data_IF_367456790968
#
_entry.id   IF_367456790968
#
_cell.length_a   1.000
_cell.length_b   1.000
_cell.length_c   1.000
_cell.angle_alpha   90.00
_cell.angle_beta   90.00
_cell.angle_gamma   90.00
#
_symmetry.space_group_name_H-M   'P 1'
#
loop_
_entity.id
_entity.type
_entity.pdbx_description
1 polymer ?
#
# COMPACT_ATOMS: atom_id res chain seq x y z
N UNK A 1 -10.28 42.04 -13.89
CA UNK A 1 -10.04 40.48 -13.58
C UNK A 1 -8.79 40.06 -12.65
N UNK A 2 -8.66 39.85 -11.15
CA UNK A 2 -7.69 39.78 -10.68
C UNK A 2 -7.27 38.34 -10.77
N UNK A 3 -5.98 38.03 -11.18
CA UNK A 3 -5.12 36.59 -11.46
C UNK A 3 -5.03 35.79 -10.29
N UNK A 4 -5.73 34.35 -10.58
CA UNK A 4 -6.22 33.69 -9.60
C UNK A 4 -4.62 33.87 -8.69
N UNK A 5 -4.71 33.77 -7.21
CA UNK A 5 -3.25 33.58 -6.27
C UNK A 5 -2.38 32.60 -6.51
N UNK A 6 -1.44 32.75 -6.91
CA UNK A 6 -0.35 31.29 -7.33
C UNK A 6 -0.19 31.34 -5.93
N UNK A 7 0.06 30.28 -6.27
CA UNK A 7 -0.16 29.12 -4.27
C UNK A 7 1.13 29.33 -3.97
N UNK A 8 1.35 29.67 -2.65
CA UNK A 8 2.71 29.93 -1.91
C UNK A 8 3.38 28.66 -2.47
N UNK A 9 5.13 29.39 -2.35
CA UNK A 9 5.88 28.49 -2.89
C UNK A 9 6.21 27.38 -1.75
N UNK A 10 5.84 26.14 -1.92
CA UNK A 10 6.43 25.14 -1.07
C UNK A 10 7.77 25.25 -0.70
N UNK A 11 7.43 25.53 0.50
CA UNK A 11 8.51 26.09 1.52
C UNK A 11 9.13 24.86 2.00
N UNK A 12 10.24 24.36 1.36
CA UNK A 12 11.21 23.20 1.53
C UNK A 12 10.81 21.66 1.01
N UNK A 13 11.61 21.67 -0.39
CA UNK A 13 11.80 20.28 -0.47
C UNK A 13 12.92 19.79 0.33
N UNK A 14 12.33 18.11 0.30
CA UNK A 14 13.11 18.00 1.43
C UNK A 14 14.23 17.18 0.89
N UNK A 15 15.36 17.35 0.63
CA UNK A 15 16.71 16.72 0.18
C UNK A 15 16.79 15.19 0.10
N UNK A 16 16.96 14.65 -0.77
CA UNK A 16 17.13 13.59 -1.03
C UNK A 16 18.43 12.73 -0.42
N UNK A 17 18.29 11.95 0.61
CA UNK A 17 19.18 11.26 1.20
C UNK A 17 19.76 10.21 0.36
N UNK A 18 21.49 10.30 0.03
CA UNK A 18 22.12 8.94 -0.18
C UNK A 18 22.68 8.43 0.40
N UNK A 19 23.12 8.72 1.44
CA UNK A 19 24.25 8.14 2.28
C UNK A 19 23.71 7.20 3.47
N UNK A 20 21.90 7.21 3.44
CA UNK A 20 20.94 6.44 4.18
C UNK A 20 22.42 6.16 5.80
N UNK A 21 22.36 4.81 6.24
CA UNK A 21 22.70 3.85 7.20
C UNK A 21 24.58 3.96 6.64
N UNK A 22 24.90 4.14 5.63
CA UNK A 22 26.12 3.61 5.30
C UNK A 22 26.23 1.86 5.21
N UNK A 23 27.45 1.29 5.30
CA UNK A 23 27.73 0.18 5.61
C UNK A 23 27.40 -0.33 6.49
N UNK A 24 27.52 0.04 7.81
CA UNK A 24 26.87 -0.32 9.29
C UNK A 24 25.79 -0.08 9.39
N UNK A 25 24.49 -0.45 9.54
CA UNK A 25 23.44 -0.30 9.53
C UNK A 25 23.03 -0.29 11.06
N UNK A 26 22.03 -0.11 11.84
CA UNK A 26 21.84 0.30 13.25
C UNK A 26 21.02 -1.32 13.86
N UNK A 27 21.63 -1.51 14.75
CA UNK A 27 21.40 -2.97 15.31
C UNK A 27 19.48 -2.50 15.66
N UNK A 28 18.57 -3.25 15.00
CA UNK A 28 17.31 -2.93 15.64
C UNK A 28 17.33 -4.52 16.00
N UNK A 29 15.96 -4.35 17.16
CA UNK A 29 15.19 -5.67 18.21
C UNK A 29 14.35 -5.38 17.61
N UNK A 30 13.56 -6.53 16.93
CA UNK A 30 12.41 -6.85 16.72
C UNK A 30 11.69 -7.76 18.20
N UNK A 31 10.29 -7.71 18.17
CA UNK A 31 9.63 -8.60 18.90
C UNK A 31 10.12 -9.82 18.96
N UNK A 32 10.58 -10.94 20.41
CA UNK A 32 10.47 -12.14 20.10
C UNK A 32 12.36 -12.22 19.57
N UNK A 33 13.10 -10.93 19.47
CA UNK A 33 14.24 -10.98 19.07
C UNK A 33 14.60 -12.22 17.56
N UNK A 34 13.15 -11.70 16.65
CA UNK A 34 13.25 -12.06 15.12
C UNK A 34 14.39 -10.88 14.54
N UNK A 35 14.58 -12.26 13.82
CA UNK A 35 16.13 -11.92 12.53
C UNK A 35 15.91 -10.87 11.48
N UNK A 36 13.98 -11.27 10.91
CA UNK A 36 13.50 -10.77 9.93
C UNK A 36 11.95 -10.71 10.40
N UNK A 37 11.34 -9.37 10.20
CA UNK A 37 9.74 -9.15 10.38
C UNK A 37 9.22 -9.16 9.00
N UNK A 38 8.49 -9.88 8.70
CA UNK A 38 7.65 -9.72 7.16
C UNK A 38 6.58 -9.09 7.57
N UNK A 39 6.41 -7.75 6.94
CA UNK A 39 5.31 -7.01 6.71
C UNK A 39 4.62 -7.79 5.34
N UNK A 40 2.97 -8.17 5.60
CA UNK A 40 2.29 -8.86 4.73
C UNK A 40 1.73 -7.37 4.60
N UNK A 41 1.13 -6.82 3.30
CA UNK A 41 0.30 -5.63 3.14
C UNK A 41 -0.64 -5.96 2.17
N UNK A 42 -1.98 -6.02 2.71
CA UNK A 42 -2.90 -6.42 1.49
C UNK A 42 -3.72 -5.05 1.11
N UNK A 43 -3.61 -4.60 -0.14
CA UNK A 43 -3.57 -3.47 -0.68
C UNK A 43 -5.46 -3.83 -1.12
N UNK A 44 -6.31 -3.26 -0.65
CA UNK A 44 -7.73 -3.02 -0.86
C UNK A 44 -8.32 -2.01 -1.66
N UNK A 45 -8.30 -2.21 -2.83
CA UNK A 45 -9.03 -1.01 -3.74
C UNK A 45 -9.62 -1.02 -4.35
N UNK A 46 -10.42 -2.37 -4.59
CA UNK A 46 -11.35 -2.74 -5.21
C UNK A 46 -12.57 -1.74 -5.28
N UNK A 47 -13.16 -1.11 -6.10
CA UNK A 47 -14.03 0.23 -6.95
C UNK A 47 -13.80 1.64 -6.16
N UNK A 48 -12.25 0.95 -5.90
CA UNK A 48 -12.41 2.62 -5.54
C UNK A 48 -11.25 3.25 -6.74
N UNK A 49 -11.18 2.73 -7.61
CA UNK A 49 -10.19 2.98 -9.06
C UNK A 49 -11.40 3.77 -10.19
N UNK A 50 -10.25 4.30 -10.92
CA UNK A 50 -10.59 5.23 -12.07
C UNK A 50 -11.64 4.00 -12.64
N UNK A 51 -12.61 4.98 -12.62
CA UNK A 51 -14.07 4.42 -13.31
C UNK A 51 -15.48 5.20 -13.83
N UNK A 52 -15.51 4.49 -15.75
CA UNK A 52 -15.82 5.90 -15.80
C UNK A 52 -17.57 5.87 -15.37
N UNK A 53 -17.78 4.84 -14.90
CA UNK A 53 -19.32 4.89 -14.19
C UNK A 53 -19.30 5.78 -12.75
N UNK A 54 -18.28 5.74 -12.11
CA UNK A 54 -17.85 6.92 -11.13
C UNK A 54 -17.62 8.32 -11.39
N UNK A 55 -17.60 8.87 -12.75
CA UNK A 55 -17.55 10.27 -13.12
C UNK A 55 -16.03 10.48 -13.53
N UNK A 56 -15.27 9.87 -13.86
CA UNK A 56 -14.08 9.94 -13.76
C UNK A 56 -13.35 10.45 -15.06
N UNK A 57 -14.04 10.01 -15.88
CA UNK A 57 -14.26 10.86 -17.56
C UNK A 57 -13.09 9.34 -18.45
N UNK A 58 -12.25 8.54 -17.49
CA UNK A 58 -11.75 7.36 -17.72
C UNK A 58 -11.22 6.42 -17.01
N UNK A 59 -11.47 4.96 -17.71
CA UNK A 59 -11.13 4.02 -17.06
C UNK A 59 -9.71 3.69 -16.65
N UNK A 60 -9.30 3.20 -15.57
CA UNK A 60 -8.43 2.29 -14.66
C UNK A 60 -7.55 1.15 -15.58
N UNK A 61 -5.61 1.64 -15.93
CA UNK A 61 -5.55 0.88 -16.69
C UNK A 61 -4.57 -0.55 -15.68
N UNK A 62 -4.68 -1.08 -14.65
CA UNK A 62 -4.44 -1.65 -13.62
C UNK A 62 -5.35 -3.17 -13.94
N UNK A 63 -5.48 -3.24 -14.80
CA UNK A 63 -6.31 -4.76 -15.32
C UNK A 63 -4.97 -5.87 -15.56
N UNK A 64 -5.97 -7.44 -16.09
CA UNK A 64 -4.35 -8.19 -16.38
C UNK A 64 -4.85 -7.74 -17.98
N UNK A 65 -5.25 -7.10 -18.86
CA UNK A 65 -5.30 -6.58 -20.08
C UNK A 65 -4.38 -5.89 -20.88
N UNK A 66 -3.52 -6.55 -21.60
CA UNK A 66 -2.10 -6.06 -22.35
C UNK A 66 -2.81 -4.58 -23.30
N UNK A 67 -3.82 -4.05 -23.31
CA UNK A 67 -4.32 -2.86 -23.59
C UNK A 67 -5.50 -2.33 -23.34
N UNK A 68 -5.54 -0.93 -23.50
CA UNK A 68 -6.65 -0.34 -22.76
C UNK A 68 -7.79 0.26 -24.52
N UNK A 69 -9.29 0.07 -23.59
CA UNK A 69 -10.34 0.74 -24.37
C UNK A 69 -10.03 2.27 -24.63
N UNK A 70 -10.65 3.11 -25.67
CA UNK A 70 -10.18 4.55 -25.09
C UNK A 70 -11.19 4.73 -24.02
N UNK A 71 -10.66 6.66 -23.61
CA UNK A 71 -11.85 6.84 -22.61
C UNK A 71 -13.28 7.25 -22.76
N UNK A 72 -13.28 7.50 -23.58
CA UNK A 72 -14.81 7.10 -24.14
C UNK A 72 -15.93 5.75 -23.82
N UNK A 73 -15.08 4.38 -24.08
CA UNK A 73 -15.62 3.03 -23.57
C UNK A 73 -15.43 3.03 -22.30
N UNK A 74 -17.13 2.57 -21.49
CA UNK A 74 -16.51 1.66 -20.63
C UNK A 74 -15.65 0.45 -20.80
N UNK A 75 -14.86 0.18 -19.75
CA UNK A 75 -13.66 -0.80 -19.57
C UNK A 75 -14.82 -2.30 -18.43
N UNK A 76 -15.53 -2.71 -19.13
CA UNK A 76 -16.42 -3.82 -18.71
C UNK A 76 -14.90 -5.07 -18.36
N UNK A 77 -13.60 -5.42 -18.90
CA UNK A 77 -12.96 -6.15 -18.83
C UNK A 77 -12.12 -5.88 -17.30
N UNK A 78 -11.97 -4.52 -17.35
CA UNK A 78 -11.02 -3.98 -16.17
C UNK A 78 -11.47 -4.17 -15.04
N UNK A 79 -13.32 -3.26 -15.01
CA UNK A 79 -14.02 -3.82 -13.79
C UNK A 79 -14.51 -5.00 -13.28
N UNK A 80 -14.74 -6.05 -13.96
CA UNK A 80 -14.86 -7.31 -13.33
C UNK A 80 -13.91 -8.00 -13.11
N UNK A 81 -12.33 -7.43 -13.40
CA UNK A 81 -11.36 -7.42 -12.81
C UNK A 81 -11.12 -7.41 -10.96
N UNK A 82 -11.63 -6.06 -11.25
CA UNK A 82 -11.74 -5.11 -9.70
C UNK A 82 -12.89 -6.60 -8.82
N UNK A 83 -13.95 -6.54 -9.55
CA UNK A 83 -14.75 -6.85 -8.73
C UNK A 83 -14.51 -8.30 -8.57
N UNK A 84 -13.85 -9.07 -9.01
CA UNK A 84 -13.26 -10.58 -8.73
C UNK A 84 -12.51 -10.22 -7.97
N UNK A 85 -11.19 -9.63 -7.77
CA UNK A 85 -10.48 -8.66 -6.41
C UNK A 85 -11.48 -9.17 -5.25
N UNK A 86 -12.76 -8.16 -5.46
CA UNK A 86 -13.66 -8.22 -4.22
C UNK A 86 -14.80 -9.32 -3.47
N UNK A 87 -14.99 -9.92 -4.36
CA UNK A 87 -16.07 -11.06 -4.57
C UNK A 87 -15.33 -12.13 -3.86
N UNK A 88 -14.16 -12.58 -4.28
CA UNK A 88 -13.59 -13.51 -4.60
C UNK A 88 -12.05 -13.98 -4.11
N UNK A 89 -11.38 -12.72 -4.45
CA UNK A 89 -9.82 -12.92 -4.11
C UNK A 89 -9.07 -12.95 -2.88
N UNK A 90 -10.11 -11.46 -2.21
CA UNK A 90 -9.93 -11.17 -0.78
C UNK A 90 -10.31 -12.27 0.11
N UNK A 91 -11.08 -13.01 -0.30
CA UNK A 91 -11.84 -14.25 0.40
C UNK A 91 -10.93 -15.22 0.50
N UNK A 92 -10.32 -15.11 -0.70
CA UNK A 92 -9.45 -16.40 -0.86
C UNK A 92 -8.22 -16.13 0.26
N UNK A 93 -7.34 -15.11 0.03
CA UNK A 93 -6.70 -14.54 0.77
C UNK A 93 -6.81 -14.58 2.14
N UNK A 94 -7.85 -14.14 2.92
CA UNK A 94 -8.55 -13.89 4.21
C UNK A 94 -8.30 -14.98 4.79
N UNK A 95 -8.48 -16.51 3.66
CA UNK A 95 -8.56 -17.77 4.21
C UNK A 95 -7.40 -18.65 4.67
N UNK A 96 -6.68 -17.65 3.76
CA UNK A 96 -5.08 -18.47 4.37
C UNK A 96 -4.63 -17.88 5.51
N UNK A 97 -4.94 -16.74 5.66
CA UNK A 97 -4.06 -15.57 6.76
C UNK A 97 -5.12 -15.91 7.88
N UNK A 98 -6.38 -16.60 8.07
CA UNK A 98 -6.90 -17.07 8.94
C UNK A 98 -6.90 -18.13 9.69
N UNK A 99 -6.34 -19.41 8.68
CA UNK A 99 -5.67 -20.59 8.78
C UNK A 99 -3.94 -20.26 9.35
N UNK A 100 -3.76 -19.77 9.51
CA UNK A 100 -2.01 -20.11 9.95
C UNK A 100 -1.95 -18.54 10.79
N UNK A 101 -3.12 -17.90 11.33
CA UNK A 101 -3.02 -17.22 11.76
C UNK A 101 -1.90 -15.77 11.74
N UNK A 102 -2.18 -15.34 10.70
CA UNK A 102 -1.07 -14.22 10.02
C UNK A 102 -1.72 -12.72 10.46
N UNK A 103 -1.51 -12.28 11.46
CA UNK A 103 -1.36 -10.64 11.04
C UNK A 103 -1.11 -9.84 9.68
N UNK A 104 -2.25 -9.05 9.28
CA UNK A 104 -1.57 -8.29 7.75
C UNK A 104 -1.68 -7.06 7.82
N UNK A 105 -1.28 -6.13 7.36
CA UNK A 105 -1.77 -4.69 7.41
C UNK A 105 -2.43 -4.40 6.25
N UNK A 106 -4.15 -4.16 6.21
CA UNK A 106 -4.69 -3.96 5.35
C UNK A 106 -4.48 -2.16 4.90
N UNK A 107 -4.14 -2.16 3.80
CA UNK A 107 -4.14 -0.69 3.34
C UNK A 107 -5.32 -0.60 2.30
N UNK A 108 -6.20 0.51 2.88
CA UNK A 108 -7.67 0.27 2.26
C UNK A 108 -7.94 1.47 1.81
N UNK A 109 -8.66 1.55 0.51
CA UNK A 109 -9.01 2.49 0.33
C UNK A 109 -10.64 2.75 0.54
N UNK A 110 -10.94 4.17 1.44
CA UNK A 110 -12.28 3.93 1.86
C UNK A 110 -13.48 3.98 1.05
N UNK A 111 -13.53 4.17 0.14
CA UNK A 111 -14.58 3.66 -0.99
C UNK A 111 -14.92 2.53 -1.31
N UNK A 112 -14.03 1.96 -1.46
CA UNK A 112 -13.84 -0.11 -0.83
C UNK A 112 -14.59 -0.69 0.08
N UNK A 113 -13.84 -0.77 0.97
CA UNK A 113 -14.42 -0.64 2.53
C UNK A 113 -15.75 -0.54 2.50
N UNK A 114 -16.71 1.14 1.88
CA UNK A 114 -17.80 1.24 1.96
C UNK A 114 -19.08 0.66 1.27
N UNK A 115 -18.49 0.07 -0.24
CA UNK A 115 -18.71 -0.66 -1.03
C UNK A 115 -19.26 -2.22 -0.70
N UNK A 116 -17.88 -2.91 0.04
CA UNK A 116 -17.76 -4.00 0.60
C UNK A 116 -17.45 -4.05 2.07
N UNK A 117 -18.57 -3.93 2.61
CA UNK A 117 -18.71 -3.58 4.45
C UNK A 117 -18.21 -5.12 5.33
N UNK A 118 -18.65 -6.12 4.43
CA UNK A 118 -17.60 -7.77 4.91
C UNK A 118 -16.46 -7.77 5.13
N UNK A 119 -15.79 -7.32 4.10
CA UNK A 119 -14.26 -6.78 4.47
C UNK A 119 -13.69 -6.19 5.91
N UNK A 120 -14.64 -4.98 5.70
CA UNK A 120 -14.25 -4.50 7.03
C UNK A 120 -14.76 -4.90 7.94
N UNK A 121 -15.68 -5.78 8.18
CA UNK A 121 -16.39 -6.87 9.50
C UNK A 121 -14.57 -8.17 9.22
N UNK A 122 -14.02 -8.16 9.00
CA UNK A 122 -13.35 -9.56 9.01
C UNK A 122 -12.19 -8.58 9.47
N UNK A 123 -11.56 -7.41 9.03
CA UNK A 123 -10.62 -6.80 9.45
C UNK A 123 -10.69 -6.46 10.93
N UNK A 124 -11.89 -5.65 11.35
CA UNK A 124 -12.54 -5.61 12.48
C UNK A 124 -12.09 -7.31 13.67
N UNK A 125 -12.85 -7.90 13.04
CA UNK A 125 -12.80 -9.64 13.56
C UNK A 125 -11.62 -10.14 13.81
N UNK A 126 -10.95 -9.55 12.87
CA UNK A 126 -9.32 -10.45 12.91
C UNK A 126 -8.37 -9.43 13.96
N UNK A 127 -8.64 -8.61 13.95
CA UNK A 127 -7.96 -7.39 14.56
C UNK A 127 -7.00 -6.89 13.73
N UNK A 128 -7.05 -6.75 11.92
CA UNK A 128 -6.03 -6.52 11.32
C UNK A 128 -5.40 -5.26 11.25
N UNK A 129 -4.34 -4.29 10.71
CA UNK A 129 -4.24 -3.53 11.10
C UNK A 129 -4.73 -2.32 9.63
N UNK A 130 -5.60 -0.97 9.77
CA UNK A 130 -5.87 0.28 9.33
C UNK A 130 -5.10 0.71 8.50
N UNK A 131 -4.56 0.57 7.26
CA UNK A 131 -3.24 1.67 6.79
C UNK A 131 -4.27 2.47 5.76
N UNK A 132 -4.28 3.62 5.86
CA UNK A 132 -5.03 4.29 5.09
C UNK A 132 -4.64 4.61 3.44
N UNK A 133 -5.23 4.09 2.88
CA UNK A 133 -4.38 3.89 1.11
C UNK A 133 -5.39 4.94 0.05
N UNK A 134 -6.06 5.89 0.82
CA UNK A 134 -6.65 7.40 0.62
C UNK A 134 -8.17 6.98 0.39
N UNK A 135 -8.97 7.84 0.55
CA UNK A 135 -10.62 8.30 0.05
C UNK A 135 -10.42 7.20 -1.18
N UNK A 136 -10.20 7.33 -2.21
CA UNK A 136 -10.11 6.36 -3.66
C UNK A 136 -8.99 6.22 -4.01
N UNK A 137 -8.36 5.35 -5.01
CA UNK A 137 -7.13 4.87 -5.64
C UNK A 137 -6.54 5.86 -6.60
N UNK A 138 -6.31 7.28 -6.45
CA UNK A 138 -6.45 7.92 -7.81
C UNK A 138 -4.55 8.83 -7.46
N UNK A 139 -4.79 9.41 -8.22
CA UNK A 139 -2.77 10.35 -8.59
C UNK A 139 -2.88 11.71 -7.68
N UNK A 140 -2.39 11.02 -6.44
CA UNK A 140 -2.27 11.99 -4.95
C UNK A 140 -1.43 13.13 -5.61
N UNK A 141 -0.24 12.79 -6.59
CA UNK A 141 0.91 13.77 -6.95
C UNK A 141 0.29 14.48 -7.82
N UNK A 142 -0.96 14.73 -8.54
CA UNK A 142 -1.53 15.39 -8.72
C UNK A 142 -2.47 16.37 -8.52
N UNK A 143 -3.24 15.95 -7.49
CA UNK A 143 -4.32 16.72 -6.68
C UNK A 143 -3.93 17.85 -6.28
N UNK A 144 -4.67 19.32 -6.68
CA UNK A 144 -4.20 20.08 -5.52
C UNK A 144 -4.18 20.08 -4.35
N UNK A 145 -4.11 20.97 -3.35
CA UNK A 145 -3.86 20.70 -1.89
C UNK A 145 -4.80 20.70 -1.16
N UNK A 146 -6.31 21.95 -1.39
CA UNK A 146 -7.76 21.49 -1.38
C UNK A 146 -7.87 19.97 -1.36
N UNK A 147 -8.26 19.09 -2.54
CA UNK A 147 -8.32 17.90 -2.88
C UNK A 147 -8.02 16.74 -2.20
N UNK A 148 -6.19 16.98 -1.69
CA UNK A 148 -5.61 16.37 -1.04
C UNK A 148 -6.25 15.80 0.18
N UNK A 149 -6.01 17.16 0.77
CA UNK A 149 -6.63 17.55 2.12
C UNK A 149 -7.90 17.08 2.29
N UNK A 150 -8.93 17.04 1.57
CA UNK A 150 -10.00 16.53 1.33
C UNK A 150 -10.45 15.24 1.06
N UNK A 151 -9.72 14.26 0.52
CA UNK A 151 -9.48 13.52 0.23
C UNK A 151 -8.98 12.55 1.66
N UNK A 152 -7.87 13.31 2.10
CA UNK A 152 -7.17 12.57 3.41
C UNK A 152 -8.66 12.29 4.33
N UNK A 153 -9.09 13.85 4.82
CA UNK A 153 -10.01 13.87 5.80
C UNK A 153 -11.15 12.92 5.40
N UNK A 154 -11.87 12.82 4.31
CA UNK A 154 -13.19 11.74 4.01
C UNK A 154 -12.24 10.61 4.18
N UNK A 155 -10.89 10.01 4.33
CA UNK A 155 -10.75 8.48 4.05
C UNK A 155 -10.33 8.44 5.63
N UNK A 156 -10.24 8.99 6.07
CA UNK A 156 -9.56 9.31 8.08
C UNK A 156 -11.11 8.88 8.51
N UNK A 157 -12.20 9.53 7.85
CA UNK A 157 -13.18 9.69 8.70
C UNK A 157 -14.18 8.35 8.38
N UNK A 158 -14.39 7.91 7.43
CA UNK A 158 -14.74 6.59 6.03
C UNK A 158 -13.85 5.55 7.10
N UNK A 159 -12.89 5.12 7.02
CA UNK A 159 -12.13 4.19 7.28
C UNK A 159 -12.79 3.95 9.02
N UNK A 160 -12.84 4.89 9.82
CA UNK A 160 -13.29 5.22 11.24
C UNK A 160 -14.36 4.52 11.88
N UNK A 161 -15.02 4.83 10.76
CA UNK A 161 -16.86 4.63 10.59
C UNK A 161 -17.00 2.97 10.40
N UNK A 162 -16.30 2.56 9.46
CA UNK A 162 -16.27 1.25 8.62
C UNK A 162 -15.73 0.11 9.69
N UNK A 163 -14.38 0.61 9.57
CA UNK A 163 -13.88 -0.19 10.50
C UNK A 163 -14.08 -0.16 12.21
N UNK A 164 -14.25 0.88 12.67
CA UNK A 164 -13.93 1.23 14.11
C UNK A 164 -12.35 1.59 14.29
N UNK A 165 -11.70 1.79 13.34
CA UNK A 165 -10.50 1.84 13.42
C UNK A 165 -9.65 3.19 13.03
N UNK A 166 -9.14 4.49 13.50
CA UNK A 166 -8.41 5.42 12.89
C UNK A 166 -7.30 4.73 12.40
N UNK A 167 -7.09 4.81 11.38
CA UNK A 167 -5.66 4.38 10.40
C UNK A 167 -4.65 5.33 11.09
N UNK A 168 -3.33 4.51 11.28
CA UNK A 168 -2.55 5.16 12.04
C UNK A 168 -1.25 4.98 11.07
N UNK A 169 -1.58 4.49 10.19
CA UNK A 169 -0.45 4.57 9.18
C UNK A 169 -1.21 4.81 7.53
N UNK A 170 -0.33 5.45 6.56
CA UNK A 170 -0.76 5.88 5.26
C UNK A 170 0.30 5.81 4.46
N UNK A 171 -0.55 5.61 2.92
CA UNK A 171 0.25 5.76 1.57
C UNK A 171 -0.76 5.41 0.64
N UNK A 172 -0.08 6.19 -0.56
CA UNK A 172 -0.86 6.48 -1.78
C UNK A 172 -1.03 5.38 -2.84
N UNK A 173 -1.67 5.56 -3.54
CA UNK A 173 -1.56 5.06 -5.35
C UNK A 173 -0.09 5.74 -5.70
N UNK A 174 0.92 4.64 -5.92
CA UNK A 174 2.39 4.72 -7.12
C UNK A 174 2.81 5.90 -6.14
N UNK A 175 2.71 7.43 -5.90
CA UNK A 175 3.41 8.44 -5.70
C UNK A 175 2.93 9.44 -4.85
N UNK A 176 3.02 9.74 -3.85
CA UNK A 176 2.44 10.64 -2.97
C UNK A 176 2.71 12.35 -3.46
N UNK A 177 2.35 13.34 -3.22
CA UNK A 177 2.39 14.78 -3.71
C UNK A 177 3.62 15.06 -2.48
N UNK A 178 4.39 16.48 -2.64
CA UNK A 178 5.58 16.67 -1.87
C UNK A 178 4.58 16.93 -0.92
N UNK A 179 3.66 17.19 -0.03
CA UNK A 179 2.91 17.91 0.91
C UNK A 179 2.36 16.45 1.76
N UNK A 180 2.07 15.66 1.29
CA UNK A 180 1.66 14.35 1.85
C UNK A 180 1.95 14.19 3.20
N UNK A 181 3.30 14.09 3.43
CA UNK A 181 3.90 14.17 4.84
C UNK A 181 3.32 15.17 5.47
N UNK A 182 3.39 16.68 5.13
CA UNK A 182 2.50 17.60 6.06
C UNK A 182 1.41 17.83 6.28
N UNK A 183 0.62 17.19 5.41
CA UNK A 183 -0.76 16.83 5.59
C UNK A 183 -1.08 15.66 6.79
N UNK A 184 -0.45 15.06 6.69
CA UNK A 184 -0.38 13.87 7.70
C UNK A 184 -0.23 14.05 9.09
N UNK A 185 0.67 14.53 8.93
CA UNK A 185 1.11 16.03 10.65
C UNK A 185 0.29 16.64 11.29
N UNK A 186 -0.43 17.41 10.25
CA UNK A 186 -1.85 18.69 10.34
C UNK A 186 -2.99 17.60 10.64
N UNK A 187 -3.14 16.26 10.12
CA UNK A 187 -4.95 16.19 10.68
C UNK A 187 -4.42 15.33 11.54
N UNK A 188 -3.08 14.92 12.28
CA UNK A 188 -2.60 14.12 13.18
C UNK A 188 -3.19 12.95 13.62
N UNK A 189 -2.58 12.15 14.47
CA UNK A 189 -3.01 10.58 14.85
C UNK A 189 -2.40 9.28 13.91
N UNK A 190 -1.77 10.18 13.02
CA UNK A 190 -0.91 8.83 12.17
C UNK A 190 0.50 8.72 13.45
N UNK A 191 0.86 7.26 13.10
CA UNK A 191 1.97 7.14 13.67
C UNK A 191 3.09 7.10 12.29
N UNK A 192 3.05 6.18 11.33
CA UNK A 192 3.66 6.35 10.20
C UNK A 192 3.24 6.42 8.51
N UNK A 193 4.40 6.15 7.93
CA UNK A 193 4.00 6.78 6.65
C UNK A 193 4.62 5.64 5.62
N UNK A 194 4.17 5.24 5.12
CA UNK A 194 5.04 4.00 3.99
C UNK A 194 5.00 4.31 2.49
N UNK A 195 4.82 5.23 2.04
CA UNK A 195 5.11 5.83 1.00
C UNK A 195 6.61 5.54 0.21
N UNK A 196 7.44 5.78 1.21
CA UNK A 196 9.09 5.50 0.68
C UNK A 196 9.34 4.33 0.30
N UNK A 197 10.48 3.75 -0.41
CA UNK A 197 10.83 2.66 -0.83
C UNK A 197 12.80 2.72 -0.50
N UNK A 198 13.26 3.48 -0.06
CA UNK A 198 14.42 4.13 -0.24
C UNK A 198 15.54 3.35 1.45
N UNK A 199 14.66 2.16 1.98
CA UNK A 199 15.15 1.52 2.87
C UNK A 199 14.48 0.24 3.02
N UNK A 200 15.10 -0.51 4.15
CA UNK A 200 14.50 -1.85 4.12
C UNK A 200 14.52 -1.62 5.97
N UNK A 201 14.52 -0.88 6.48
CA UNK A 201 14.37 -0.61 8.11
C UNK A 201 13.62 1.02 8.44
N UNK A 202 12.63 0.58 8.96
CA UNK A 202 11.92 1.88 9.64
C UNK A 202 12.88 3.09 10.11
N UNK A 203 12.54 4.31 9.66
CA UNK A 203 13.42 5.47 10.16
C UNK A 203 12.78 6.71 10.79
N UNK A 204 12.77 7.72 11.30
CA UNK A 204 11.73 8.70 11.43
C UNK A 204 12.73 9.95 10.37
N UNK A 205 11.32 10.72 9.96
CA UNK A 205 11.76 12.21 8.94
C UNK A 205 11.17 13.12 9.72
N UNK A 206 11.64 14.12 9.59
CA UNK A 206 10.92 15.27 9.78
C UNK A 206 10.04 16.00 8.53
N UNK A 207 8.59 16.30 9.63
CA UNK A 207 7.64 16.69 8.45
C UNK A 207 6.54 17.57 9.21
N UNK A 208 6.18 19.14 8.59
CA UNK A 208 5.49 19.86 9.80
C UNK A 208 6.17 20.18 10.70
N UNK A 209 7.24 20.13 11.22
CA UNK A 209 8.07 20.35 12.69
C UNK A 209 8.08 19.26 13.80
N UNK A 210 7.55 18.29 13.35
CA UNK A 210 7.48 17.22 14.09
C UNK A 210 8.05 15.66 13.45
N UNK A 211 8.43 14.99 13.88
CA UNK A 211 8.72 13.71 13.68
C UNK A 211 8.06 12.83 13.42
N UNK A 212 7.62 11.53 12.03
CA UNK A 212 7.04 10.83 11.45
C UNK A 212 7.82 9.85 11.27
N UNK A 213 7.46 8.75 11.72
CA UNK A 213 8.31 7.08 11.31
C UNK A 213 7.81 6.96 9.91
N UNK A 214 8.98 6.57 9.13
CA UNK A 214 8.69 6.10 7.96
C UNK A 214 8.99 4.62 8.24
N UNK A 215 8.08 3.81 7.37
CA UNK A 215 7.95 1.89 7.70
C UNK A 215 8.49 1.63 5.58
N UNK A 216 9.47 1.37 5.32
CA UNK A 216 9.65 1.64 3.97
C UNK A 216 8.77 0.78 3.70
N UNK A 217 8.32 0.65 2.25
CA UNK A 217 7.25 0.06 1.36
C UNK A 217 8.48 -1.12 0.22
N UNK A 218 8.09 -1.89 -0.16
CA UNK A 218 8.73 -2.57 -1.31
C UNK A 218 8.04 -2.86 -2.20
N UNK A 219 8.61 -2.60 -3.79
CA UNK A 219 8.26 -2.33 -5.04
C UNK A 219 8.53 -3.67 -5.56
N UNK A 220 9.93 -4.25 -4.97
CA UNK A 220 9.86 -5.57 -5.65
C UNK A 220 9.22 -6.96 -5.47
N UNK A 221 9.08 -6.97 -3.81
CA UNK A 221 8.19 -7.91 -3.06
C UNK A 221 6.42 -7.61 -3.55
N UNK A 222 6.52 -7.08 -4.19
CA UNK A 222 4.68 -6.47 -4.81
C UNK A 222 4.00 -7.29 -6.06
N UNK A 223 2.94 -7.91 -5.99
CA UNK A 223 1.94 -8.65 -6.74
C UNK A 223 2.13 -7.81 -8.02
N UNK A 224 2.15 -6.20 -8.50
CA UNK A 224 2.04 -5.61 -9.49
C UNK A 224 2.87 -6.00 -10.65
N UNK A 225 4.27 -7.08 -10.11
CA UNK A 225 5.08 -7.44 -10.93
C UNK A 225 4.99 -8.54 -11.67
N UNK A 226 3.30 -8.29 -11.35
CA UNK A 226 2.94 -9.41 -12.47
C UNK A 226 2.59 -8.66 -13.92
N UNK A 227 2.41 -7.72 -13.72
CA UNK A 227 2.24 -6.76 -14.71
C UNK A 227 3.18 -5.58 -15.60
N UNK A 228 4.20 -5.12 -14.49
CA UNK A 228 5.28 -4.27 -14.41
C UNK A 228 6.67 -4.90 -14.56
N UNK A 229 7.61 -4.97 -15.84
CA UNK A 229 8.48 -5.00 -15.82
C UNK A 229 9.52 -4.35 -14.91
N UNK A 230 10.33 -5.55 -14.99
CA UNK A 230 10.63 -7.05 -14.98
C UNK A 230 9.27 -7.72 -14.11
N UNK A 231 8.62 -8.52 -15.44
CA UNK A 231 7.71 -9.47 -15.06
C UNK A 231 8.03 -11.08 -14.80
N UNK A 232 6.93 -11.00 -13.07
CA UNK A 232 7.04 -12.39 -13.19
C UNK A 232 5.90 -13.55 -14.24
N UNK A 233 6.92 -14.35 -15.06
CA UNK A 233 5.76 -15.20 -15.86
C UNK A 233 5.26 -15.75 -14.93
N UNK A 234 5.44 -16.44 -13.73
CA UNK A 234 5.01 -17.66 -13.09
C UNK A 234 4.40 -17.10 -11.86
N UNK A 235 3.50 -17.87 -11.10
CA UNK A 235 3.27 -17.80 -9.84
C UNK A 235 4.71 -17.88 -9.11
N UNK A 236 5.14 -19.32 -9.42
CA UNK A 236 6.42 -20.03 -8.86
C UNK A 236 7.52 -19.03 -9.00
N UNK A 237 7.61 -17.62 -9.87
CA UNK A 237 8.63 -17.03 -9.87
C UNK A 237 8.79 -16.07 -8.95
N UNK A 238 7.40 -15.63 -8.35
CA UNK A 238 6.80 -14.40 -7.31
C UNK A 238 7.15 -15.62 -6.05
N UNK A 239 6.98 -16.48 -5.86
CA UNK A 239 7.44 -17.32 -4.48
C UNK A 239 8.50 -17.43 -4.45
N UNK A 240 9.63 -17.52 -5.57
CA UNK A 240 10.81 -17.64 -5.33
C UNK A 240 11.45 -16.59 -5.19
N UNK A 241 11.20 -15.30 -5.69
CA UNK A 241 11.72 -14.25 -5.65
C UNK A 241 11.43 -13.97 -3.80
N UNK A 242 10.16 -13.93 -3.56
CA UNK A 242 10.10 -13.61 -2.13
C UNK A 242 10.84 -14.61 -1.06
N UNK A 243 10.99 -16.19 -1.33
CA UNK A 243 11.99 -17.26 -0.96
C UNK A 243 13.19 -16.20 -0.61
N UNK A 244 14.00 -16.32 -1.64
CA UNK A 244 15.11 -15.88 -1.68
C UNK A 244 15.48 -14.45 -1.21
N UNK A 245 14.76 -13.78 -1.34
CA UNK A 245 14.82 -12.50 -0.62
C UNK A 245 15.05 -12.50 0.57
N UNK A 246 13.86 -13.49 1.77
CA UNK A 246 13.94 -13.87 2.98
C UNK A 246 15.07 -14.43 3.53
N UNK A 247 15.54 -15.62 2.83
CA UNK A 247 16.90 -16.26 3.27
C UNK A 247 17.75 -15.51 2.71
N UNK A 248 18.10 -14.38 1.75
CA UNK A 248 18.99 -13.69 2.45
C UNK A 248 19.25 -12.48 3.25
N UNK A 249 17.85 -11.94 3.67
CA UNK A 249 18.21 -10.87 4.47
C UNK A 249 18.19 -11.90 6.50
N UNK A 250 17.89 -13.14 6.12
CA UNK A 250 18.30 -14.06 7.38
C UNK A 250 19.95 -14.43 7.19
N UNK A 251 20.19 -14.35 6.29
CA UNK A 251 21.50 -14.74 6.23
C UNK A 251 22.50 -12.91 6.50
N UNK A 252 22.02 -12.10 6.04
CA UNK A 252 22.59 -10.79 7.07
C UNK A 252 22.59 -10.63 8.62
N UNK A 253 21.45 -11.37 8.72
CA UNK A 253 21.40 -10.79 10.28
C UNK A 253 22.43 -11.63 10.87
N UNK A 254 22.56 -12.83 10.63
CA UNK A 254 23.39 -13.94 11.16
C UNK A 254 24.53 -13.39 10.72
N UNK A 255 24.93 -12.99 9.80
CA UNK A 255 26.39 -12.28 10.12
C UNK A 255 26.40 -10.88 10.38
N UNK A 256 25.67 -10.54 11.50
CA UNK A 256 25.60 -9.06 12.19
C UNK A 256 25.74 -8.32 11.94
N UNK A 257 24.82 -7.99 10.82
CA UNK A 257 24.41 -6.62 9.82
C UNK A 257 23.23 -6.54 11.03
N UNK A 258 22.52 -7.26 11.65
CA UNK A 258 21.76 -6.54 12.75
C UNK A 258 20.21 -7.33 11.47
N UNK A 259 19.15 -7.00 12.77
CA UNK A 259 17.64 -7.52 11.83
C UNK A 259 17.18 -6.58 10.76
N UNK A 260 16.15 -7.35 10.03
CA UNK A 260 16.26 -6.81 8.83
C UNK A 260 13.99 -6.62 8.91
N UNK A 261 13.92 -5.72 7.36
CA UNK A 261 12.30 -5.61 7.44
C UNK A 261 11.88 -6.51 6.08
N UNK A 262 10.69 -7.39 5.80
CA UNK A 262 10.38 -7.66 4.27
C UNK A 262 9.07 -6.92 3.77
N UNK A 263 9.06 -5.93 3.65
CA UNK A 263 7.05 -5.68 3.06
C UNK A 263 6.88 -6.69 1.97
N UNK A 264 6.10 -7.43 1.77
CA UNK A 264 4.97 -7.64 0.82
C UNK A 264 3.30 -7.43 0.64
N UNK A 265 3.55 -6.76 -0.93
CA UNK A 265 2.83 -6.11 -1.63
C UNK A 265 1.44 -7.04 -2.28
N UNK A 266 0.35 -7.30 -1.68
CA UNK A 266 -0.54 -7.62 -2.16
C UNK A 266 -2.26 -7.61 -2.77
N UNK A 267 -2.43 -7.62 -4.02
CA UNK A 267 -3.66 -7.05 -4.54
C UNK A 267 -4.93 -7.86 -4.48
N UNK A 268 -5.79 -8.09 -3.73
CA UNK A 268 -6.75 -9.31 -4.19
C UNK A 268 -7.09 -9.71 -5.73
N UNK A 269 -7.21 -9.03 -6.60
CA UNK A 269 -7.28 -9.32 -7.84
C UNK A 269 -6.96 -9.59 -8.62
N UNK A 270 -5.27 -10.09 -8.22
CA UNK A 270 -4.20 -10.29 -8.52
C UNK A 270 -3.76 -11.49 -7.28
N UNK A 271 -3.14 -11.61 -6.42
CA UNK A 271 -2.64 -12.75 -5.74
C UNK A 271 -4.16 -13.43 -5.10
N UNK A 272 -5.05 -12.81 -5.23
CA UNK A 272 -6.72 -13.84 -5.14
C UNK A 272 -6.67 -14.60 -6.31
N UNK A 273 -6.09 -14.95 -7.73
CA UNK A 273 -5.95 -15.71 -8.64
C UNK A 273 -5.63 -17.16 -7.56
N UNK A 274 -6.20 -18.18 -8.12
CA UNK A 274 -6.33 -19.90 -7.33
C UNK A 274 -5.02 -19.92 -7.25
N UNK A 275 -4.11 -20.00 -8.72
CA UNK A 275 -2.45 -20.12 -8.76
C UNK A 275 -1.98 -19.30 -7.77
N UNK A 276 -1.96 -18.02 -7.96
CA UNK A 276 -1.17 -17.56 -6.98
C UNK A 276 -1.42 -16.73 -5.63
N UNK A 277 -2.53 -17.35 -5.11
CA UNK A 277 -2.80 -17.38 -3.96
C UNK A 277 -2.55 -19.40 -3.39
N UNK A 278 -2.01 -19.52 -4.47
CA UNK A 278 -1.56 -21.38 -3.35
C UNK A 278 0.51 -20.75 -3.54
N UNK A 279 0.93 -20.21 -4.57
CA UNK A 279 2.45 -19.42 -3.82
C UNK A 279 2.41 -18.69 -2.74
N UNK A 280 1.18 -17.74 -2.51
CA UNK A 280 1.49 -17.04 -1.41
C UNK A 280 1.54 -17.89 0.18
N UNK A 281 0.30 -18.59 -0.13
CA UNK A 281 0.37 -19.56 1.42
C UNK A 281 1.43 -21.03 1.51
N UNK A 282 2.19 -20.94 0.18
CA UNK A 282 3.23 -21.64 0.35
C UNK A 282 4.59 -20.93 0.90
N UNK A 283 4.29 -19.51 0.40
CA UNK A 283 5.41 -19.00 1.79
C UNK A 283 5.40 -18.52 2.66
N UNK A 284 3.84 -18.64 2.81
CA UNK A 284 3.30 -18.18 4.63
C UNK A 284 3.73 -19.70 4.85
#
# INVERSE_FOLDING_TARGET
>A
MTAPDDPAPVTGLRPRDFVGYGRYPPQVRWPGAAQVVVNVVVNYEEGAEYSVPDGDGRNDGWGEYAYEVGPEVRDLGTETHYEFGSRVGIWRLARIFDRYGIPVSVGACAVALERNPAVAEWIRERGHDVVGHGWRWLDYARMSLPDERDHLHRAIESLERTTGQRPRGWYVRSFPSERTLDLLVEAGGFLYDSDPCNDELPYFTEAGGRELLIVPYSKVYNDTRYLLSPTYGSPAQFFESLRLGLDYLCEEADDGFGARMMTVGLHPRWSGQANRAAAIRDFI
#
